data_IF_416565210196
#
_entry.id   IF_416565210196
#
_cell.length_a   1.000
_cell.length_b   1.000
_cell.length_c   1.000
_cell.angle_alpha   90.00
_cell.angle_beta   90.00
_cell.angle_gamma   90.00
#
_symmetry.space_group_name_H-M   'P 1'
#
loop_
_entity.id
_entity.type
_entity.pdbx_description
1 polymer ?
#
# COMPACT_ATOMS: atom_id res chain seq x y z
N UNK A 1 -0.69 3.06 -6.64
CA UNK A 1 -1.64 4.29 -6.63
C UNK A 1 -2.73 3.62 -5.80
N UNK A 2 -2.97 4.17 -4.73
CA UNK A 2 -4.46 3.64 -4.05
C UNK A 2 -5.79 4.51 -4.67
N UNK A 3 -7.04 3.24 -4.97
CA UNK A 3 -8.20 4.41 -5.97
C UNK A 3 -8.77 4.86 -4.95
N UNK A 4 -8.90 4.99 -3.66
CA UNK A 4 -9.43 6.64 -2.95
C UNK A 4 -7.79 7.18 -2.18
N UNK A 5 -6.75 6.83 -2.08
CA UNK A 5 -5.95 7.65 -1.42
C UNK A 5 -4.60 8.59 -2.03
N UNK A 6 -5.21 8.10 -3.66
CA UNK A 6 -4.13 8.41 -4.70
C UNK A 6 -2.76 7.97 -4.11
N UNK A 7 -1.82 8.64 -4.57
CA UNK A 7 -0.07 8.30 -4.63
C UNK A 7 0.69 8.14 -3.48
N UNK A 8 1.72 6.89 -2.75
CA UNK A 8 1.63 6.65 -1.94
C UNK A 8 3.10 6.14 -1.75
N UNK A 9 3.98 6.24 -0.86
CA UNK A 9 5.52 5.32 -1.06
C UNK A 9 5.05 4.25 -0.21
N UNK A 10 5.56 3.05 -0.46
CA UNK A 10 5.64 1.41 0.32
C UNK A 10 7.20 1.82 1.60
N UNK A 11 6.99 1.63 2.23
CA UNK A 11 7.63 1.92 3.76
C UNK A 11 8.17 0.60 4.28
N UNK A 12 7.21 -0.12 3.83
CA UNK A 12 7.51 -1.69 4.58
C UNK A 12 6.56 -2.69 3.73
N UNK A 13 7.58 -3.92 4.20
CA UNK A 13 6.68 -5.02 3.50
C UNK A 13 7.09 -6.25 4.59
N UNK A 14 5.56 -6.68 4.49
CA UNK A 14 5.80 -7.89 5.60
C UNK A 14 4.65 -9.15 5.14
N UNK A 15 5.47 -10.22 5.24
CA UNK A 15 4.81 -11.38 4.74
C UNK A 15 4.82 -12.40 5.55
N UNK A 16 3.59 -12.93 6.50
CA UNK A 16 2.45 -13.55 7.24
C UNK A 16 1.62 -14.35 6.62
N UNK A 17 2.16 -15.41 6.58
CA UNK A 17 1.45 -16.70 6.37
C UNK A 17 0.32 -16.97 5.34
N UNK A 18 1.52 -16.57 4.44
CA UNK A 18 0.79 -16.42 2.55
C UNK A 18 -0.28 -15.10 2.36
N UNK A 19 -0.17 -13.87 3.62
CA UNK A 19 -0.72 -13.12 3.24
C UNK A 19 0.43 -11.57 3.00
N UNK A 20 0.42 -10.56 2.31
CA UNK A 20 1.47 -9.68 2.45
C UNK A 20 0.38 -8.21 2.84
N UNK A 21 1.18 -7.66 3.96
CA UNK A 21 1.04 -6.39 4.81
C UNK A 21 1.85 -5.35 4.44
N UNK A 22 1.21 -4.40 3.71
CA UNK A 22 2.04 -3.35 2.94
C UNK A 22 2.00 -2.24 4.57
N UNK A 23 2.87 -1.11 4.57
CA UNK A 23 3.12 -0.31 5.20
C UNK A 23 3.05 1.16 3.98
N UNK A 24 2.55 1.99 3.98
CA UNK A 24 2.42 3.26 3.04
C UNK A 24 2.20 4.41 3.10
N UNK A 25 2.68 4.87 2.87
CA UNK A 25 2.61 6.41 3.42
C UNK A 25 2.51 7.45 2.12
N UNK A 26 0.84 8.14 2.17
CA UNK A 26 0.21 8.27 1.25
C UNK A 26 -0.22 10.09 1.33
N UNK A 27 0.76 10.77 0.53
CA UNK A 27 0.99 11.85 0.27
C UNK A 27 -0.44 12.91 0.83
N UNK A 28 -1.77 12.53 1.37
CA UNK A 28 -3.10 13.54 1.03
C UNK A 28 -3.51 12.35 2.54
N UNK A 29 -2.87 11.27 3.41
CA UNK A 29 -3.56 10.84 4.03
C UNK A 29 -2.36 10.22 4.96
N UNK A 30 -1.44 10.66 5.17
CA UNK A 30 -0.42 9.64 5.92
C UNK A 30 0.12 8.18 6.13
N UNK A 31 0.24 7.81 7.08
CA UNK A 31 0.80 6.41 7.06
C UNK A 31 -0.76 5.39 7.18
N UNK A 32 -0.50 4.35 6.12
CA UNK A 32 -1.86 3.29 6.35
C UNK A 32 -1.16 1.91 6.00
N UNK A 33 -1.65 1.19 6.54
CA UNK A 33 -1.02 -0.45 6.45
C UNK A 33 -1.99 -0.99 5.66
N UNK A 34 -2.27 -2.16 4.89
CA UNK A 34 -2.63 -2.63 3.75
C UNK A 34 -2.63 -3.95 3.92
N UNK A 35 -3.48 -4.90 3.16
CA UNK A 35 -3.15 -6.10 2.81
C UNK A 35 -2.95 -6.35 1.57
N UNK A 36 -2.22 -6.69 0.93
CA UNK A 36 -1.70 -6.37 -1.20
C UNK A 36 -3.14 -7.03 -1.52
N UNK A 37 -3.27 -8.30 -1.01
CA UNK A 37 -4.44 -9.22 -1.87
C UNK A 37 -5.55 -8.36 -1.67
N UNK A 38 -6.21 -7.73 -1.16
CA UNK A 38 -7.22 -7.23 -0.95
C UNK A 38 -7.26 -5.63 -1.03
N UNK A 39 -6.33 -4.63 -1.05
CA UNK A 39 -6.26 -3.53 -1.46
C UNK A 39 -6.00 -3.18 -2.59
N UNK A 40 -7.34 -2.04 -3.28
CA UNK A 40 -7.33 -1.55 -4.33
C UNK A 40 -6.22 -0.86 -4.77
N UNK A 41 -4.87 -1.12 -4.83
CA UNK A 41 -3.59 -0.49 -5.16
C UNK A 41 -2.95 -0.85 -6.33
N UNK A 42 -2.55 -0.31 -7.43
CA UNK A 42 -1.54 -0.53 -8.67
C UNK A 42 -0.04 -0.03 -8.58
N UNK A 43 0.70 -0.72 -9.02
CA UNK A 43 1.97 -0.62 -9.13
C UNK A 43 2.06 0.46 -10.29
N UNK A 44 2.71 1.60 -10.04
CA UNK A 44 2.80 2.70 -11.00
C UNK A 44 4.69 2.54 -11.79
N UNK A 45 4.63 2.15 -12.53
CA UNK A 45 5.73 1.92 -13.69
C UNK A 45 5.85 3.36 -13.93
N UNK A 46 7.37 4.13 -14.14
CA UNK A 46 7.85 5.07 -14.56
C UNK A 46 7.74 5.14 -15.78
#
# INVERSE_FOLDING_TARGET
MHKAWGEGMVSNVNEKNGSIELDIIFKSQGPKRLLAQFAPIEKKED
#
